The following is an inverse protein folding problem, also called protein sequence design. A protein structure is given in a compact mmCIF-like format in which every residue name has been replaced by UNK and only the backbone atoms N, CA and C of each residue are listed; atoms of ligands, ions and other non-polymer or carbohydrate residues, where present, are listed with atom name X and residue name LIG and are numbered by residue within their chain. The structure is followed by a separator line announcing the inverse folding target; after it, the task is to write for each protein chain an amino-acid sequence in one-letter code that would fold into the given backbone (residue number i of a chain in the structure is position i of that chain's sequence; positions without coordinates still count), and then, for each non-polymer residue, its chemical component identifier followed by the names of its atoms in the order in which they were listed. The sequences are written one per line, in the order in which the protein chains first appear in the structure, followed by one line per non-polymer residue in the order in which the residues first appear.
data_IF_858635771925
#
_entry.id   IF_858635771925
#
_cell.length_a   1.000
_cell.length_b   1.000
_cell.length_c   1.000
_cell.angle_alpha   90.00
_cell.angle_beta   90.00
_cell.angle_gamma   90.00
#
_symmetry.space_group_name_H-M   'P 1'
#
loop_
_entity.id
_entity.type
_entity.pdbx_description
1 polymer ?
#
# COMPACT_ATOMS: atom_id res chain seq x y z
N UNK A 1 -1.64 21.14 -10.77
CA UNK A 1 -1.36 20.59 -9.15
C UNK A 1 -1.79 19.33 -9.28
N UNK A 2 -0.58 18.55 -8.50
CA UNK A 2 -0.19 17.66 -8.29
C UNK A 2 -0.02 17.25 -6.84
N UNK A 3 -1.39 15.97 -6.65
CA UNK A 3 -1.15 15.58 -5.30
C UNK A 3 -0.69 14.13 -4.85
N UNK A 4 0.15 14.14 -3.71
CA UNK A 4 0.92 12.67 -3.30
C UNK A 4 -0.07 12.24 -1.92
N UNK A 5 -0.08 11.21 -1.64
CA UNK A 5 -0.22 10.71 -0.10
C UNK A 5 0.44 9.60 0.13
N UNK A 6 0.69 9.47 1.09
CA UNK A 6 0.48 7.96 2.02
C UNK A 6 -0.25 7.61 2.00
N UNK A 7 -0.28 5.68 2.68
CA UNK A 7 -1.32 4.59 2.26
C UNK A 7 -0.56 3.96 3.58
N UNK A 8 -0.10 4.23 4.77
CA UNK A 8 0.48 3.57 6.03
C UNK A 8 0.02 2.14 6.57
N UNK A 9 -1.23 3.10 7.39
CA UNK A 9 -2.45 2.94 7.92
C UNK A 9 -3.63 2.02 7.34
N UNK A 10 -3.79 2.10 5.73
CA UNK A 10 -5.02 2.08 5.16
C UNK A 10 -4.06 0.50 4.32
N UNK A 11 -3.37 0.70 4.44
CA UNK A 11 -2.56 -0.88 3.99
C UNK A 11 -2.38 -1.93 4.92
N UNK A 12 -2.18 -1.39 5.70
CA UNK A 12 -1.84 -1.97 6.91
C UNK A 12 -3.43 -2.80 7.50
N UNK A 13 -4.70 -1.96 7.23
CA UNK A 13 -5.94 -2.55 7.44
C UNK A 13 -5.94 -3.11 6.71
N UNK A 14 -5.67 -3.00 5.57
CA UNK A 14 -6.25 -3.99 3.94
C UNK A 14 -5.45 -5.13 4.12
N UNK A 15 -4.18 -5.45 4.58
CA UNK A 15 -3.57 -6.64 4.91
C UNK A 15 -4.23 -7.01 6.31
N UNK A 16 -4.43 -6.50 7.12
CA UNK A 16 -5.16 -6.91 8.33
C UNK A 16 -6.99 -7.99 7.86
N UNK A 17 -7.20 -7.10 6.96
CA UNK A 17 -8.13 -7.95 6.05
C UNK A 17 -8.04 -9.23 5.09
N UNK A 18 -6.92 -9.25 4.59
CA UNK A 18 -6.25 -10.18 3.82
C UNK A 18 -5.92 -11.62 4.84
N UNK A 19 -5.40 -11.21 6.00
CA UNK A 19 -5.19 -12.58 7.14
C UNK A 19 -6.48 -12.74 7.61
N UNK A 20 -7.16 -12.43 8.22
CA UNK A 20 -8.54 -12.46 8.56
C UNK A 20 -9.25 -13.41 7.39
N UNK A 21 -9.24 -13.31 6.29
CA UNK A 21 -9.87 -13.87 5.54
C UNK A 21 -9.15 -14.94 4.93
N UNK A 22 -8.18 -15.74 5.58
CA UNK A 22 -7.59 -16.63 4.93
C UNK A 22 -8.08 -18.05 5.46
N UNK A 23 -8.07 -18.56 4.45
CA UNK A 23 -8.83 -20.18 4.48
C UNK A 23 -10.35 -19.80 3.51
N UNK A 24 -10.99 -18.50 3.73
CA UNK A 24 -12.58 -18.31 2.64
C UNK A 24 -11.98 -17.73 1.59
N UNK A 25 -10.64 -16.83 1.83
CA UNK A 25 -10.36 -16.10 0.23
C UNK A 25 -9.25 -15.83 -0.01
N UNK A 26 -8.88 -16.08 -1.20
CA UNK A 26 -7.30 -16.08 -1.92
C UNK A 26 -6.81 -15.38 -1.44
N UNK A 27 -5.17 -14.99 -0.33
CA UNK A 27 -4.71 -13.92 -0.03
C UNK A 27 -4.07 -12.76 -1.27
N UNK A 28 -4.20 -11.92 -1.32
CA UNK A 28 -3.57 -10.78 -2.42
C UNK A 28 -2.29 -10.37 -1.81
N UNK A 29 -1.66 -9.95 -2.60
CA UNK A 29 -0.11 -9.94 -2.47
C UNK A 29 -0.18 -8.12 -2.18
N UNK A 30 1.27 -7.80 -1.29
CA UNK A 30 0.56 -6.22 -0.60
C UNK A 30 1.11 -5.77 -1.66
N UNK A 31 1.36 -5.78 -2.95
CA UNK A 31 1.36 -4.22 -4.15
C UNK A 31 -0.32 -4.55 -4.62
N UNK A 32 -1.06 -5.84 -4.61
CA UNK A 32 -2.21 -5.32 -4.87
C UNK A 32 -2.87 -4.52 -3.58
N UNK A 33 -2.58 -4.53 -2.47
CA UNK A 33 -3.36 -3.75 -1.35
C UNK A 33 -3.00 -2.61 -1.43
N UNK A 34 -1.74 -2.19 -1.82
CA UNK A 34 -1.24 -0.95 -1.90
C UNK A 34 -1.89 -0.37 -2.99
N UNK A 35 -2.24 -0.87 -4.42
CA UNK A 35 -3.38 -0.54 -5.24
C UNK A 35 -3.97 -0.42 -5.22
N UNK A 36 -4.76 -1.11 -4.09
CA UNK A 36 -6.37 -0.54 -3.33
C UNK A 36 -6.34 0.26 -2.60
N UNK A 37 -5.39 0.52 -1.59
CA UNK A 37 -5.63 1.68 -0.97
C UNK A 37 -5.25 3.05 -1.88
N UNK A 38 -4.30 2.82 -2.95
CA UNK A 38 -4.62 4.01 -3.88
C UNK A 38 -5.87 4.84 -4.47
N UNK A 39 -6.86 3.41 -5.45
CA UNK A 39 -7.85 3.93 -5.36
C UNK A 39 -8.58 4.64 -4.37
N UNK A 40 -9.00 3.65 -2.97
CA UNK A 40 -9.27 4.38 -2.04
C UNK A 40 -9.17 5.73 -1.31
N UNK A 41 -7.87 6.23 -1.59
CA UNK A 41 -7.67 7.18 -0.56
C UNK A 41 -7.85 8.25 -1.50
N UNK A 42 -7.55 7.61 -2.95
CA UNK A 42 -7.69 8.97 -4.36
C UNK A 42 -8.96 8.89 -4.72
N UNK A 43 -9.59 8.25 -4.41
CA UNK A 43 -11.32 8.25 -4.82
C UNK A 43 -11.84 9.35 -3.41
N UNK A 44 -11.66 9.50 -2.36
CA UNK A 44 -12.22 10.50 -1.22
C UNK A 44 -11.25 11.74 -1.35
N UNK A 45 -10.20 11.63 -1.79
CA UNK A 45 -9.49 13.16 -2.05
C UNK A 45 -9.92 13.69 -3.54
N UNK A 46 -10.20 12.90 -4.48
CA UNK A 46 -10.61 13.61 -5.67
C UNK A 46 -12.29 14.12 -5.33
N UNK A 47 -13.13 13.33 -4.35
CA UNK A 47 -14.61 13.75 -4.36
C UNK A 47 -14.19 15.12 -3.60
N UNK A 48 -13.52 15.54 -2.59
CA UNK A 48 -12.98 16.50 -1.29
C UNK A 48 -12.61 17.85 -2.63
N UNK A 49 -11.45 17.42 -3.47
CA UNK A 49 -11.55 18.04 -4.08
C UNK A 49 -12.23 18.81 -5.47
N UNK A 50 -12.85 17.74 -5.74
CA UNK A 50 -14.11 18.10 -6.82
C UNK A 50 -15.04 19.37 -6.26
N UNK A 51 -15.67 18.99 -4.91
CA UNK A 51 -16.40 19.86 -4.18
C UNK A 51 -16.22 20.84 -3.98
N UNK A 52 -14.77 20.85 -3.38
CA UNK A 52 -13.78 22.34 -3.19
C UNK A 52 -13.80 22.85 -4.29
N UNK A 53 -13.55 22.80 -5.62
CA UNK A 53 -13.34 23.29 -6.65
C UNK A 53 -14.83 23.57 -7.19
N UNK A 54 -15.64 22.86 -7.14
CA UNK A 54 -17.33 23.49 -7.57
C UNK A 54 -17.73 24.72 -6.46
N UNK A 55 -17.71 24.72 -5.39
CA UNK A 55 -18.21 25.93 -4.26
C UNK A 55 -17.15 26.65 -4.68
N UNK A 56 -15.85 27.00 -5.53
CA UNK A 56 -15.36 28.27 -5.84
C UNK A 56 -15.63 28.50 -7.01
N UNK A 57 -16.71 28.05 -7.77
CA UNK A 57 -16.95 28.36 -9.18
C UNK A 57 -15.28 28.07 -10.33
N UNK A 58 -14.86 27.48 -9.44
CA UNK A 58 -13.80 26.94 -10.82
C UNK A 58 -13.63 25.77 -11.66
N UNK A 59 -13.58 25.53 -12.75
CA UNK A 59 -13.72 24.71 -13.65
C UNK A 59 -12.47 23.89 -13.53
N UNK A 60 -12.52 22.47 -13.15
CA UNK A 60 -11.35 21.66 -13.29
C UNK A 60 -11.44 20.48 -13.27
N UNK A 61 -10.99 19.35 -13.74
CA UNK A 61 -11.25 17.67 -13.88
C UNK A 61 -10.24 17.17 -12.77
N UNK A 62 -10.42 16.70 -12.03
CA UNK A 62 -9.73 16.27 -10.79
C UNK A 62 -9.62 14.29 -11.06
N UNK A 63 -8.61 13.85 -11.35
CA UNK A 63 -8.51 12.16 -11.27
C UNK A 63 -7.55 11.94 -10.51
N UNK A 64 -8.18 10.36 -9.79
CA UNK A 64 -7.17 9.54 -9.43
C UNK A 64 -6.81 8.26 -10.40
N UNK A 65 -5.09 8.45 -10.07
CA UNK A 65 -4.56 7.16 -11.06
C UNK A 65 -4.07 6.56 -10.11
N UNK A 66 -3.97 5.16 -10.96
CA UNK A 66 -3.31 3.89 -9.51
C UNK A 66 -2.05 4.08 -10.79
N UNK A 67 -1.09 3.61 -9.31
CA UNK A 67 0.85 4.04 -10.17
C UNK A 67 1.43 2.79 -10.16
N UNK A 68 2.38 2.88 -10.34
CA UNK A 68 3.62 1.56 -10.17
C UNK A 68 4.45 2.66 -10.39
N UNK A 69 5.76 2.37 -9.51
CA UNK A 69 7.20 2.65 -9.09
C UNK A 69 8.07 1.44 -9.38
N UNK A 70 9.09 2.13 -10.60
CA UNK A 70 9.78 0.84 -10.52
C UNK A 70 11.09 1.42 -9.54
N UNK A 71 11.17 0.02 -8.91
CA UNK A 71 12.52 -0.38 -7.69
C UNK A 71 13.86 -1.20 -8.22
N UNK A 72 14.49 -0.89 -7.85
CA UNK A 72 15.75 -1.83 -7.67
C UNK A 72 15.63 -2.88 -7.28
N UNK A 73 16.00 -4.24 -8.30
CA UNK A 73 15.90 -5.09 -7.88
C UNK A 73 16.71 -5.56 -6.47
N UNK A 74 17.87 -5.39 -6.60
CA UNK A 74 18.94 -4.69 -5.87
C UNK A 74 18.66 -4.11 -4.26
N UNK A 75 17.66 -3.12 -4.14
CA UNK A 75 17.68 -2.73 -3.38
C UNK A 75 17.85 -3.17 -1.69
N UNK A 76 18.43 -2.53 -1.08
CA UNK A 76 18.90 -3.11 0.26
C UNK A 76 18.12 -2.94 1.11
N UNK A 77 16.78 -1.89 1.19
CA UNK A 77 15.26 -1.79 1.96
C UNK A 77 14.88 -3.46 1.57
N UNK A 78 15.07 -4.06 0.78
CA UNK A 78 14.36 -5.73 0.74
C UNK A 78 14.96 -6.48 1.77
N UNK A 79 16.50 -6.18 2.32
CA UNK A 79 16.98 -7.39 3.14
C UNK A 79 16.57 -6.66 4.25
N UNK A 80 16.73 -5.34 4.25
CA UNK A 80 15.98 -4.52 5.79
C UNK A 80 15.09 -3.81 6.12
N UNK A 81 13.96 -4.24 5.38
CA UNK A 81 12.40 -3.47 5.61
C UNK A 81 12.40 -2.69 7.02
N UNK A 82 12.25 -1.10 6.45
CA UNK A 82 12.37 -0.23 7.93
C UNK A 82 11.00 0.16 8.16
N UNK A 83 10.09 0.49 6.40
CA UNK A 83 8.56 1.13 7.19
C UNK A 83 7.83 -0.16 7.53
N UNK A 84 7.01 0.47 8.69
CA UNK A 84 5.91 -0.42 9.74
C UNK A 84 4.61 -0.64 8.94
N UNK A 85 3.86 -1.77 8.58
CA UNK A 85 2.99 -2.24 7.82
C UNK A 85 1.86 -3.17 8.76
N UNK A 86 0.83 -3.08 8.79
CA UNK A 86 -0.29 -3.86 9.55
C UNK A 86 -0.47 -3.45 11.20
N UNK A 87 -0.78 -4.70 11.42
CA UNK A 87 -1.20 -4.69 13.13
C UNK A 87 0.22 -4.40 14.30
N UNK A 88 0.07 -4.17 15.39
CA UNK A 88 0.90 -4.91 15.99
C UNK A 88 0.55 -6.53 16.78
N UNK A 89 1.38 -7.65 16.85
CA UNK A 89 1.09 -8.60 17.08
C UNK A 89 1.87 -8.81 18.55
N UNK A 90 1.49 -10.23 19.40
CA UNK A 90 1.61 -10.46 20.32
C UNK A 90 3.09 -11.15 19.82
N UNK A 91 4.31 -11.46 21.21
CA UNK A 91 5.37 -12.19 21.14
C UNK A 91 5.13 -13.49 20.28
N UNK A 92 4.45 -14.38 20.78
CA UNK A 92 3.78 -15.70 20.41
C UNK A 92 3.04 -15.16 19.18
N UNK A 93 2.45 -14.81 18.38
CA UNK A 93 1.76 -14.20 16.81
C UNK A 93 3.37 -13.92 16.17
N UNK A 94 3.84 -12.72 16.75
CA UNK A 94 5.49 -12.93 15.85
C UNK A 94 6.52 -13.79 15.99
N UNK A 95 6.61 -14.86 17.02
CA UNK A 95 7.16 -15.69 17.05
C UNK A 95 6.73 -16.92 15.70
N UNK A 96 5.66 -17.11 15.98
CA UNK A 96 4.94 -18.23 14.71
C UNK A 96 4.99 -17.50 13.22
N UNK A 97 4.61 -16.14 12.91
CA UNK A 97 5.01 -15.41 11.84
C UNK A 97 6.48 -15.78 11.44
N UNK A 98 7.10 -15.47 12.31
CA UNK A 98 8.97 -15.65 11.86
C UNK A 98 9.33 -16.95 11.34
N UNK A 99 8.31 -17.96 11.63
CA UNK A 99 8.72 -18.91 11.71
C UNK A 99 7.98 -19.93 9.92
N UNK A 100 6.95 -19.26 9.84
CA UNK A 100 5.63 -19.82 8.99
C UNK A 100 5.73 -18.57 7.52
N UNK A 101 6.71 -17.74 7.37
CA UNK A 101 6.38 -16.55 6.67
C UNK A 101 8.09 -15.95 6.33
N UNK A 102 7.86 -15.41 5.21
CA UNK A 102 9.28 -14.46 5.06
C UNK A 102 9.12 -13.09 5.49
N UNK A 103 8.21 -12.63 6.43
CA UNK A 103 7.90 -11.31 7.05
C UNK A 103 9.34 -10.91 7.99
N UNK A 104 9.53 -9.92 7.84
CA UNK A 104 10.16 -9.19 8.84
C UNK A 104 9.26 -7.93 9.90
N UNK A 105 9.86 -8.35 11.27
CA UNK A 105 8.97 -8.11 11.99
C UNK A 105 9.64 -7.68 13.05
N UNK A 106 9.22 -6.41 13.52
CA UNK A 106 10.22 -5.27 13.79
C UNK A 106 9.55 -4.95 15.44
N UNK A 107 10.34 -4.70 16.39
CA UNK A 107 9.88 -4.60 17.64
C UNK A 107 9.54 -2.95 17.72
N UNK A 108 8.15 -2.73 18.53
CA UNK A 108 7.72 -1.33 18.47
C UNK A 108 8.39 -0.66 19.61
N UNK A 109 8.95 0.73 19.37
CA UNK A 109 9.70 1.34 20.39
C UNK A 109 8.60 1.90 21.56
N UNK A 110 7.43 1.60 20.94
CA UNK A 110 6.18 2.27 22.37
C UNK A 110 5.93 0.95 22.86
N UNK A 111 6.34 0.04 22.94
CA UNK A 111 6.08 -1.71 23.46
C UNK A 111 4.87 -2.21 23.49
N UNK A 112 4.29 -1.55 22.55
CA UNK A 112 3.12 -2.72 22.05
C UNK A 112 3.23 -3.65 21.34
N UNK A 113 4.27 -4.21 20.82
CA UNK A 113 4.40 -5.74 20.06
C UNK A 113 5.41 -5.51 18.81
N UNK A 114 5.37 -6.50 18.29
CA UNK A 114 6.06 -6.47 17.33
C UNK A 114 4.62 -5.64 15.87
N UNK A 115 5.66 -5.14 14.67
CA UNK A 115 4.74 -4.88 14.04
C UNK A 115 5.79 -5.04 12.67
N UNK A 116 4.71 -5.58 11.31
CA UNK A 116 5.09 -5.91 10.03
C UNK A 116 5.83 -5.09 9.39
N UNK A 117 7.01 -5.19 8.72
CA UNK A 117 7.20 -4.08 8.06
C UNK A 117 7.58 -4.46 6.26
N UNK A 118 7.21 -5.77 5.86
CA UNK A 118 7.52 -6.14 4.10
C UNK A 118 8.16 -7.41 4.18
N UNK A 119 8.14 -8.13 3.33
CA UNK A 119 8.25 -9.39 3.08
C UNK A 119 10.21 -9.29 2.55
N UNK A 120 10.78 -10.35 3.02
CA UNK A 120 12.41 -10.13 2.04
C UNK A 120 12.36 -9.94 1.06
N UNK A 121 11.83 -10.70 0.35
CA UNK A 121 11.81 -11.03 -1.52
C UNK A 121 10.13 -10.28 -1.83
N UNK A 122 10.64 -8.76 -2.68
CA UNK A 122 9.38 -8.96 -3.48
C UNK A 122 8.99 -9.73 -4.75
N UNK A 123 8.22 -10.15 -5.02
CA UNK A 123 8.28 -10.97 -6.41
C UNK A 123 8.09 -9.56 -7.56
N UNK A 124 8.91 -9.60 -7.86
CA UNK A 124 9.43 -8.43 -8.91
C UNK A 124 8.40 -9.64 -10.68
N UNK A 125 7.21 -8.73 -10.59
CA UNK A 125 6.92 -9.19 -12.26
C UNK A 125 7.08 -7.86 -12.83
N UNK A 126 8.28 -8.86 -14.35
CA UNK A 126 8.63 -7.92 -15.28
C UNK A 126 7.44 -7.10 -15.82
N UNK A 127 7.55 -5.81 -16.12
CA UNK A 127 6.54 -4.73 -16.74
C UNK A 127 7.29 -4.48 -17.44
N UNK A 128 6.59 -4.21 -18.65
CA UNK A 128 7.46 -3.35 -19.71
C UNK A 128 6.19 -1.73 -19.97
N UNK A 129 6.70 -0.69 -19.82
CA UNK A 129 6.28 0.46 -19.88
C UNK A 129 5.23 -0.01 -21.31
N UNK A 130 3.80 0.17 -21.45
CA UNK A 130 2.94 0.73 -22.44
C UNK A 130 3.15 1.95 -22.46
N UNK A 131 3.68 2.75 -23.82
CA UNK A 131 3.31 4.93 -23.67
C UNK A 131 1.71 4.85 -22.99
N UNK A 132 1.80 5.48 -21.89
CA UNK A 132 0.49 5.93 -21.70
C UNK A 132 -0.23 7.12 -22.29
N UNK A 133 -1.10 6.71 -23.11
CA UNK A 133 -1.95 7.50 -23.88
C UNK A 133 -3.15 8.00 -22.89
N UNK A 134 -2.78 9.14 -22.48
CA UNK A 134 -3.84 10.59 -21.86
C UNK A 134 -5.00 10.73 -23.20
N UNK A 135 -5.77 10.02 -23.12
CA UNK A 135 -6.82 10.11 -24.01
C UNK A 135 -7.61 11.75 -23.85
N UNK A 136 -7.08 12.43 -24.38
CA UNK A 136 -7.78 13.91 -24.55
C UNK A 136 -9.12 13.42 -24.28
N UNK A 137 -9.33 13.87 -23.36
CA UNK A 137 -11.33 14.05 -23.28
C UNK A 137 -11.31 14.81 -24.37
N UNK A 138 -12.78 14.61 -25.35
CA UNK A 138 -13.59 16.05 -26.23
C UNK A 138 -14.27 16.51 -25.55
#
# INVERSE_FOLDING_TARGET
MVVTHGNGPQVGALLRQNELGEGEVPPQPLFVLGAASEAEIGLLIQQELEAGLARRGIRGTVVTIVSRMEVSASDPGFRHPTKPIGRFYTDSEASRLRRTTDWTLREDPAQRGCVGSSPRRPRVVGWRPGRPRLARAA
#
